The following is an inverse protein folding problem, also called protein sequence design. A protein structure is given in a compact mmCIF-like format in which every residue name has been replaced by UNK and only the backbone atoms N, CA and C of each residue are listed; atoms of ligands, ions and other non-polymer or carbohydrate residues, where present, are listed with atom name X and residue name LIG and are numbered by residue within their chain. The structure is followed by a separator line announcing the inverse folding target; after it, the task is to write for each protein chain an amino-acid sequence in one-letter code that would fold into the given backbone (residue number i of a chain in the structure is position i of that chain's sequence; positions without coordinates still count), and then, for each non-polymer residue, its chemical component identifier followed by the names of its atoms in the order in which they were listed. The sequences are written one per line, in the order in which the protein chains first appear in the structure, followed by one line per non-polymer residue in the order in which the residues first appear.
data_IF_811354031283
#
_entry.id   IF_811354031283
#
_cell.length_a   1.000
_cell.length_b   1.000
_cell.length_c   1.000
_cell.angle_alpha   90.00
_cell.angle_beta   90.00
_cell.angle_gamma   90.00
#
_symmetry.space_group_name_H-M   'P 1'
#
loop_
_entity.id
_entity.type
_entity.pdbx_description
1 polymer ?
#
# COMPACT_ATOMS: atom_id res chain seq x y z
N UNK A 1 22.60 -29.13 -22.58
CA UNK A 1 21.81 -27.70 -22.05
C UNK A 1 20.52 -27.88 -21.99
N UNK A 2 20.26 -28.47 -20.80
CA UNK A 2 18.98 -29.19 -20.90
C UNK A 2 18.22 -29.73 -19.35
N UNK A 3 18.72 -28.89 -18.45
CA UNK A 3 18.02 -28.87 -17.01
C UNK A 3 18.01 -27.31 -16.58
N UNK A 4 17.63 -25.86 -16.90
CA UNK A 4 17.25 -24.86 -16.13
C UNK A 4 16.12 -24.30 -16.88
N UNK A 5 15.16 -25.21 -17.65
CA UNK A 5 13.80 -24.63 -17.96
C UNK A 5 12.58 -25.33 -17.41
N UNK A 6 12.85 -26.18 -15.80
CA UNK A 6 12.16 -26.89 -15.62
C UNK A 6 11.47 -26.05 -13.92
N UNK A 7 11.64 -25.00 -14.17
CA UNK A 7 11.36 -24.61 -12.70
C UNK A 7 10.29 -23.37 -12.73
N UNK A 8 10.02 -22.84 -14.28
CA UNK A 8 9.03 -21.91 -14.21
C UNK A 8 7.75 -21.85 -14.68
N UNK A 9 6.99 -23.57 -14.40
CA UNK A 9 5.96 -23.82 -14.34
C UNK A 9 5.19 -23.87 -13.20
N UNK A 10 5.73 -23.73 -11.97
CA UNK A 10 5.49 -24.53 -10.98
C UNK A 10 4.32 -24.40 -10.28
N UNK A 11 3.93 -22.69 -10.47
CA UNK A 11 2.74 -21.69 -9.92
C UNK A 11 1.49 -22.21 -10.66
N UNK A 12 1.70 -22.45 -11.78
CA UNK A 12 0.80 -22.19 -12.66
C UNK A 12 0.15 -23.93 -13.09
N UNK A 13 0.92 -24.55 -12.60
CA UNK A 13 0.52 -26.12 -12.67
C UNK A 13 -0.37 -26.53 -11.20
N UNK A 14 0.40 -25.50 -10.29
CA UNK A 14 -0.23 -25.41 -8.89
C UNK A 14 -1.66 -24.90 -8.83
N UNK A 15 -1.64 -23.78 -9.74
CA UNK A 15 -3.47 -22.74 -9.60
C UNK A 15 -4.14 -24.00 -10.40
N UNK A 16 -3.69 -24.55 -11.69
CA UNK A 16 -4.29 -25.78 -12.00
C UNK A 16 -4.53 -27.16 -11.44
N UNK A 17 -3.90 -27.16 -10.85
CA UNK A 17 -4.16 -28.66 -9.69
C UNK A 17 -5.24 -28.24 -8.69
N UNK A 18 -5.45 -27.16 -8.15
CA UNK A 18 -6.25 -26.88 -7.20
C UNK A 18 -5.12 -27.12 -5.88
N UNK A 19 -4.00 -27.00 -6.14
CA UNK A 19 -3.13 -27.50 -4.90
C UNK A 19 -2.37 -25.79 -4.18
N UNK A 20 -3.01 -24.49 -4.47
CA UNK A 20 -2.33 -23.68 -3.79
C UNK A 20 -3.46 -23.22 -2.56
N UNK A 21 -3.13 -22.68 -1.86
CA UNK A 21 -4.15 -21.95 -0.54
C UNK A 21 -4.87 -20.83 -0.87
N UNK A 22 -6.47 -20.97 -0.46
CA UNK A 22 -7.32 -19.82 -0.91
C UNK A 22 -7.28 -18.82 0.75
N UNK A 23 -6.47 -19.68 1.94
CA UNK A 23 -6.58 -18.87 2.74
C UNK A 23 -6.54 -17.07 2.89
N UNK A 24 -5.50 -17.57 2.48
CA UNK A 24 -4.94 -15.57 1.94
C UNK A 24 -6.72 -14.94 1.02
N UNK A 25 -6.97 -15.34 -0.35
CA UNK A 25 -7.76 -15.04 -0.98
C UNK A 25 -9.42 -14.39 0.27
N UNK A 26 -9.44 -16.01 1.08
CA UNK A 26 -11.03 -15.95 1.82
C UNK A 26 -10.66 -14.67 2.35
N UNK A 27 -9.65 -14.88 3.18
CA UNK A 27 -9.11 -13.63 4.13
C UNK A 27 -9.67 -12.08 3.13
N UNK A 28 -8.91 -11.90 1.85
CA UNK A 28 -9.38 -10.61 1.25
C UNK A 28 -10.66 -10.49 1.08
N UNK A 29 -11.72 -11.28 0.11
CA UNK A 29 -12.74 -11.25 0.25
C UNK A 29 -13.83 -10.89 1.66
N UNK A 30 -13.27 -11.71 2.83
CA UNK A 30 -14.15 -10.78 3.98
C UNK A 30 -13.64 -9.46 4.49
N UNK A 31 -12.54 -9.00 3.85
CA UNK A 31 -12.29 -7.44 3.64
C UNK A 31 -13.01 -7.09 3.29
N UNK A 32 -13.36 -7.26 1.77
CA UNK A 32 -14.81 -6.56 0.83
C UNK A 32 -15.76 -6.44 1.77
N UNK A 33 -15.87 -7.55 1.66
CA UNK A 33 -17.57 -8.03 2.74
C UNK A 33 -17.92 -7.52 3.75
N UNK A 34 -16.91 -7.15 4.68
CA UNK A 34 -16.68 -5.87 5.56
C UNK A 34 -17.13 -5.00 5.58
N UNK A 35 -16.60 -4.32 4.20
CA UNK A 35 -16.90 -3.08 4.02
C UNK A 35 -18.39 -3.24 2.68
N UNK A 36 -18.83 -4.09 3.23
CA UNK A 36 -20.51 -4.19 2.75
C UNK A 36 -20.32 -3.88 1.19
N UNK A 37 -19.15 -4.52 0.77
CA UNK A 37 -19.43 -4.96 -0.90
C UNK A 37 -20.03 -5.90 -1.21
N UNK A 38 -20.89 -6.20 -2.17
CA UNK A 38 -21.08 -7.49 -2.67
C UNK A 38 -20.08 -8.55 -3.61
N UNK A 39 -19.72 -9.96 -2.91
CA UNK A 39 -18.87 -10.57 -3.84
C UNK A 39 -18.92 -11.67 -3.90
N UNK A 40 -19.17 -11.41 -5.76
CA UNK A 40 -19.61 -13.25 -6.12
C UNK A 40 -18.85 -13.66 -6.66
N UNK A 41 -18.61 -15.73 -6.67
CA UNK A 41 -17.64 -15.49 -7.68
C UNK A 41 -18.56 -15.99 -9.19
N UNK A 42 -17.36 -15.68 -10.10
CA UNK A 42 -17.28 -16.39 -11.50
C UNK A 42 -17.02 -17.62 -11.55
N UNK A 43 -17.80 -18.47 -11.71
CA UNK A 43 -17.79 -19.65 -12.26
C UNK A 43 -16.87 -20.21 -13.72
N UNK A 44 -15.91 -21.34 -13.73
CA UNK A 44 -15.17 -20.91 -15.01
C UNK A 44 -15.76 -21.16 -16.32
N UNK A 45 -16.91 -22.01 -16.18
CA UNK A 45 -17.43 -21.87 -17.56
C UNK A 45 -18.18 -20.70 -18.18
N UNK A 46 -18.26 -19.64 -17.18
CA UNK A 46 -18.92 -18.07 -17.55
C UNK A 46 -17.62 -17.85 -17.97
N UNK A 47 -16.20 -17.59 -17.58
CA UNK A 47 -15.43 -17.05 -17.99
C UNK A 47 -14.89 -17.48 -19.61
N UNK A 48 -15.23 -19.19 -19.36
CA UNK A 48 -15.09 -19.67 -20.81
C UNK A 48 -16.04 -19.27 -21.89
N UNK A 49 -17.12 -18.67 -21.07
CA UNK A 49 -18.45 -18.53 -22.40
C UNK A 49 -18.41 -17.01 -22.87
N UNK A 50 -17.11 -16.09 -22.11
CA UNK A 50 -16.94 -15.02 -22.30
C UNK A 50 -15.84 -14.83 -23.48
N UNK A 51 -15.29 -15.85 -24.05
CA UNK A 51 -14.21 -16.21 -24.56
C UNK A 51 -12.63 -15.84 -23.90
N UNK A 52 -12.59 -15.99 -22.47
CA UNK A 52 -11.24 -15.71 -22.05
C UNK A 52 -10.34 -16.94 -22.13
N UNK A 53 -8.65 -16.55 -21.78
CA UNK A 53 -8.08 -17.44 -22.30
C UNK A 53 -8.07 -18.60 -20.96
N UNK A 54 -7.67 -19.87 -21.03
CA UNK A 54 -7.50 -20.82 -19.99
C UNK A 54 -6.95 -20.42 -19.11
N UNK A 55 -5.94 -19.80 -19.49
CA UNK A 55 -4.91 -19.33 -17.90
C UNK A 55 -5.71 -18.50 -17.20
N UNK A 56 -6.39 -16.99 -17.69
CA UNK A 56 -7.09 -16.59 -16.39
C UNK A 56 -8.61 -17.54 -15.60
N UNK A 57 -9.19 -18.46 -17.03
CA UNK A 57 -9.82 -18.68 -15.95
C UNK A 57 -9.63 -19.84 -15.17
N UNK A 58 -8.42 -20.18 -15.06
CA UNK A 58 -7.67 -21.08 -13.90
C UNK A 58 -7.82 -19.92 -12.43
N UNK A 59 -7.26 -18.82 -12.48
CA UNK A 59 -7.54 -18.11 -11.32
C UNK A 59 -9.13 -17.70 -10.66
N UNK A 60 -9.42 -17.78 -9.52
CA UNK A 60 -10.10 -17.00 -8.75
C UNK A 60 -10.56 -15.56 -8.96
N UNK A 61 -11.59 -15.72 -9.92
CA UNK A 61 -12.18 -14.68 -10.21
C UNK A 61 -14.01 -14.05 -9.70
N UNK A 62 -13.83 -13.27 -9.41
CA UNK A 62 -15.11 -12.38 -8.14
C UNK A 62 -15.60 -10.64 -9.34
N UNK A 63 -16.82 -11.22 -9.44
CA UNK A 63 -17.95 -9.38 -9.69
C UNK A 63 -17.32 -8.81 -8.06
N UNK A 64 -17.35 -7.68 -7.73
CA UNK A 64 -17.60 -6.67 -6.80
C UNK A 64 -18.66 -6.31 -6.67
N UNK A 65 -19.84 -5.76 -6.54
CA UNK A 65 -20.61 -4.93 -6.54
C UNK A 65 -21.14 -3.67 -5.10
N UNK A 66 -21.83 -2.83 -5.21
CA UNK A 66 -22.29 -2.25 -4.26
C UNK A 66 -21.99 -0.52 -4.33
N UNK A 67 -21.14 0.27 -3.93
CA UNK A 67 -20.90 1.64 -4.20
C UNK A 67 -20.18 1.68 -5.74
N UNK A 68 -21.04 2.84 -6.12
CA UNK A 68 -20.11 2.75 -8.02
C UNK A 68 -19.10 2.98 -8.22
N UNK A 69 -18.54 3.95 -7.17
CA UNK A 69 -16.53 4.01 -7.07
C UNK A 69 -16.15 2.92 -6.83
N UNK A 70 -16.35 1.77 -6.01
CA UNK A 70 -15.70 0.23 -5.58
C UNK A 70 -16.43 -0.68 -6.45
N UNK A 71 -17.10 -0.70 -7.58
CA UNK A 71 -17.77 -2.01 -8.55
C UNK A 71 -16.67 -2.51 -9.05
N UNK A 72 -16.63 -3.07 -9.86
CA UNK A 72 -16.06 -4.10 -10.80
C UNK A 72 -15.10 -5.65 -10.39
N UNK A 73 -14.14 -5.79 -10.88
CA UNK A 73 -13.32 -7.77 -11.01
C UNK A 73 -12.86 -6.81 -10.04
N UNK A 74 -12.44 -8.27 -9.75
CA UNK A 74 -11.48 -9.13 -8.66
C UNK A 74 -11.03 -10.05 -8.99
N UNK A 75 -9.76 -10.21 -9.18
CA UNK A 75 -8.57 -11.41 -9.55
C UNK A 75 -7.90 -11.73 -8.54
N UNK A 76 -8.01 -13.17 -8.18
CA UNK A 76 -7.15 -13.58 -6.89
C UNK A 76 -6.25 -14.14 -7.31
N UNK A 77 -5.08 -14.52 -7.00
CA UNK A 77 -3.76 -14.94 -7.06
C UNK A 77 -3.55 -16.07 -5.77
N UNK A 78 -4.22 -17.55 -5.69
CA UNK A 78 -4.40 -18.61 -4.86
C UNK A 78 -2.74 -18.45 -4.77
N UNK A 79 -2.02 -19.23 -3.18
CA UNK A 79 -0.67 -19.37 -2.60
C UNK A 79 -0.51 -18.82 -1.25
N UNK A 80 0.65 -19.16 -1.15
CA UNK A 80 0.87 -18.37 0.42
C UNK A 80 2.42 -17.29 -0.15
N UNK A 81 2.86 -16.36 0.51
CA UNK A 81 4.07 -15.86 0.06
C UNK A 81 5.60 -16.72 -0.55
N UNK A 82 5.85 -17.33 -0.41
CA UNK A 82 6.53 -18.19 -1.45
C UNK A 82 6.03 -19.18 -2.28
N UNK A 83 4.90 -19.13 -2.32
CA UNK A 83 4.48 -19.39 -4.17
C UNK A 83 4.47 -18.35 -5.06
N UNK A 84 3.94 -17.17 -3.90
CA UNK A 84 4.03 -15.75 -5.15
C UNK A 84 5.65 -14.71 -5.33
N UNK A 85 6.69 -15.75 -5.33
CA UNK A 85 8.02 -15.27 -5.74
C UNK A 85 8.17 -15.38 -7.44
N UNK A 86 9.06 -14.51 -7.88
CA UNK A 86 9.68 -14.19 -8.67
C UNK A 86 10.26 -15.78 -9.07
N UNK A 87 10.43 -16.96 -8.39
CA UNK A 87 11.18 -17.91 -8.61
C UNK A 87 9.75 -18.89 -8.97
N UNK A 88 8.81 -18.50 -8.56
CA UNK A 88 7.54 -19.59 -8.69
C UNK A 88 6.69 -18.68 -10.14
N UNK A 89 6.88 -17.51 -10.11
CA UNK A 89 5.75 -16.67 -10.89
C UNK A 89 6.43 -15.60 -12.05
N UNK A 90 6.51 -16.85 -12.80
CA UNK A 90 7.82 -15.78 -13.96
C UNK A 90 7.04 -14.74 -14.83
N UNK A 91 7.35 -13.99 -15.23
CA UNK A 91 7.36 -12.79 -15.97
C UNK A 91 6.56 -12.68 -17.08
N UNK A 92 7.10 -14.11 -18.06
CA UNK A 92 5.89 -14.89 -19.05
C UNK A 92 4.64 -14.90 -18.98
N UNK A 93 4.11 -16.05 -16.88
CA UNK A 93 3.18 -16.15 -17.00
C UNK A 93 2.29 -14.87 -16.44
N UNK A 94 2.85 -13.99 -15.81
CA UNK A 94 1.97 -12.37 -15.63
C UNK A 94 1.46 -11.56 -16.91
N UNK A 95 2.60 -12.26 -17.78
CA UNK A 95 2.49 -10.93 -19.01
C UNK A 95 1.48 -11.79 -19.87
N UNK A 96 1.00 -13.12 -19.92
CA UNK A 96 -0.31 -13.72 -20.41
C UNK A 96 -1.82 -13.49 -19.88
N UNK A 97 -1.49 -13.28 -18.68
CA UNK A 97 -2.57 -12.52 -17.73
C UNK A 97 -3.03 -11.22 -17.71
N UNK A 98 -2.41 -9.96 -18.46
CA UNK A 98 -2.17 -8.80 -18.36
C UNK A 98 -3.53 -8.50 -19.33
N UNK A 99 -3.49 -8.76 -21.01
CA UNK A 99 -4.62 -8.83 -21.86
C UNK A 99 -6.02 -9.07 -21.33
N UNK A 100 -5.96 -10.52 -20.92
CA UNK A 100 -7.06 -11.00 -20.71
C UNK A 100 -7.41 -10.73 -19.20
N UNK A 101 -6.63 -10.30 -18.44
CA UNK A 101 -7.69 -9.36 -17.36
C UNK A 101 -8.34 -8.18 -18.07
N UNK A 102 -7.79 -7.22 -18.60
CA UNK A 102 -7.98 -6.47 -19.23
C UNK A 102 -9.60 -6.28 -19.84
N UNK A 103 -9.67 -7.64 -20.57
CA UNK A 103 -10.51 -8.05 -21.92
C UNK A 103 -11.80 -8.53 -21.18
N UNK A 104 -11.52 -9.38 -19.93
CA UNK A 104 -12.35 -9.69 -19.27
C UNK A 104 -13.25 -8.93 -18.12
N UNK A 105 -12.26 -7.38 -17.90
CA UNK A 105 -12.93 -6.63 -17.30
C UNK A 105 -14.01 -5.52 -17.83
N UNK A 106 -13.61 -5.50 -19.17
CA UNK A 106 -14.29 -4.77 -20.07
C UNK A 106 -15.60 -5.74 -20.23
N UNK A 107 -15.67 -6.94 -20.85
CA UNK A 107 -16.69 -7.69 -20.82
C UNK A 107 -17.56 -7.76 -19.75
N UNK A 108 -17.22 -7.92 -18.53
CA UNK A 108 -17.92 -7.72 -17.22
C UNK A 108 -18.52 -6.42 -17.35
N UNK A 109 -17.91 -5.49 -17.36
CA UNK A 109 -18.42 -4.21 -16.98
C UNK A 109 -19.36 -3.98 -17.72
N UNK A 110 -19.33 -4.12 -19.29
CA UNK A 110 -20.85 -4.44 -20.09
C UNK A 110 -21.99 -5.10 -19.71
N UNK A 111 -21.58 -6.74 -19.31
CA UNK A 111 -22.57 -7.21 -18.85
C UNK A 111 -23.45 -7.09 -17.28
N UNK A 112 -22.54 -6.91 -17.03
CA UNK A 112 -22.87 -6.44 -14.97
C UNK A 112 -23.38 -4.84 -14.35
N UNK A 113 -22.17 -4.15 -15.06
CA UNK A 113 -22.07 -2.91 -14.73
C UNK A 113 -23.02 -1.47 -15.68
N UNK A 114 -23.27 -2.23 -16.81
CA UNK A 114 -23.64 -0.89 -17.89
C UNK A 114 -22.44 0.01 -17.92
N UNK A 115 -21.30 -0.16 -18.29
CA UNK A 115 -20.32 1.00 -18.14
C UNK A 115 -19.97 1.25 -17.43
N UNK A 116 -20.34 0.76 -15.75
CA UNK A 116 -19.91 1.97 -14.55
C UNK A 116 -18.79 0.74 -13.82
N UNK A 117 -18.54 0.18 -13.70
CA UNK A 117 -17.16 -0.80 -13.17
C UNK A 117 -16.06 0.57 -13.26
N UNK A 118 -15.58 0.67 -11.98
CA UNK A 118 -14.03 1.07 -11.98
C UNK A 118 -13.31 0.65 -11.56
N UNK A 119 -13.32 -0.79 -10.93
CA UNK A 119 -12.18 -0.80 -9.79
C UNK A 119 -11.90 -2.26 -10.32
N UNK A 120 -10.93 -2.07 -10.88
CA UNK A 120 -9.78 -3.80 -10.98
C UNK A 120 -9.47 -3.95 -9.55
N UNK A 121 -9.35 -4.90 -9.03
CA UNK A 121 -9.06 -5.75 -7.74
C UNK A 121 -7.67 -7.12 -7.89
N UNK A 122 -6.59 -6.61 -7.55
CA UNK A 122 -5.85 -7.87 -7.95
C UNK A 122 -5.22 -8.06 -6.77
N UNK A 123 -5.67 -9.40 -5.90
CA UNK A 123 -5.80 -10.10 -4.59
C UNK A 123 -4.69 -11.01 -4.49
N UNK A 124 -3.84 -11.19 -3.34
CA UNK A 124 -2.96 -12.29 -3.28
C UNK A 124 -2.19 -12.39 -1.91
N UNK A 125 -1.70 -13.32 -1.17
CA UNK A 125 -0.90 -13.14 0.40
C UNK A 125 0.06 -12.00 0.21
N UNK A 126 0.88 -11.95 -0.83
CA UNK A 126 1.76 -10.81 -1.01
C UNK A 126 2.65 -10.89 -2.33
N UNK A 127 2.35 -9.62 -2.99
CA UNK A 127 3.36 -9.69 -4.64
C UNK A 127 5.22 -9.12 -4.28
N UNK A 128 5.48 -9.50 -4.65
CA UNK A 128 7.02 -8.54 -5.48
C UNK A 128 7.28 -7.08 -5.72
N UNK A 129 8.06 -6.37 -5.81
CA UNK A 129 7.56 -4.93 -6.45
C UNK A 129 7.59 -5.24 -7.81
N UNK A 130 8.31 -6.40 -8.62
CA UNK A 130 8.23 -6.60 -10.06
C UNK A 130 6.82 -6.69 -10.82
N UNK A 131 5.63 -7.44 -9.70
CA UNK A 131 4.85 -7.95 -10.32
C UNK A 131 3.71 -6.83 -9.85
N UNK A 132 3.93 -5.86 -8.98
CA UNK A 132 3.46 -4.91 -8.73
C UNK A 132 3.47 -3.32 -9.96
N UNK A 133 4.89 -3.55 -10.26
CA UNK A 133 5.04 -2.38 -11.25
C UNK A 133 4.61 -3.20 -13.07
N UNK A 134 4.49 -4.65 -13.02
CA UNK A 134 3.30 -5.31 -13.91
C UNK A 134 1.79 -4.86 -13.86
N UNK A 135 1.76 -5.45 -13.03
CA UNK A 135 0.08 -4.88 -12.62
C UNK A 135 -0.38 -3.65 -12.94
N UNK A 136 0.45 -2.68 -12.39
CA UNK A 136 0.60 -1.60 -12.85
C UNK A 136 -0.03 -0.80 -14.69
N UNK A 137 0.38 -1.84 -15.71
CA UNK A 137 0.32 -2.03 -16.78
C UNK A 137 -1.35 -1.95 -16.99
N UNK A 138 -2.07 -2.16 -15.88
CA UNK A 138 -3.41 -2.41 -16.36
C UNK A 138 -4.54 -1.27 -15.73
N UNK A 139 -3.78 -0.36 -15.15
CA UNK A 139 -4.45 1.09 -15.10
C UNK A 139 -4.85 1.93 -16.25
N UNK A 140 -3.80 1.54 -17.37
CA UNK A 140 -4.15 2.18 -19.13
C UNK A 140 -5.48 2.30 -19.03
N UNK A 141 -6.17 1.82 -18.68
CA UNK A 141 -7.56 1.09 -19.05
C UNK A 141 -8.69 0.98 -17.83
N UNK A 142 -8.35 0.89 -16.85
CA UNK A 142 -8.96 0.49 -15.39
C UNK A 142 -8.94 2.00 -14.54
N UNK A 143 -10.02 2.68 -14.75
CA UNK A 143 -10.40 3.52 -13.83
C UNK A 143 -9.43 3.80 -12.54
N UNK A 144 -9.41 2.76 -11.67
CA UNK A 144 -8.62 2.28 -10.46
C UNK A 144 -8.27 0.97 -10.07
N UNK A 145 -6.97 0.59 -10.28
CA UNK A 145 -6.14 -0.56 -10.20
C UNK A 145 -6.32 -0.70 -8.16
N UNK A 146 -6.56 -1.37 -8.05
CA UNK A 146 -6.47 -1.92 -6.59
C UNK A 146 -6.09 -3.26 -6.41
N UNK A 147 -4.43 -2.84 -5.60
CA UNK A 147 -3.65 -4.76 -5.42
C UNK A 147 -3.67 -4.29 -3.64
N UNK A 148 -4.58 -5.80 -3.14
CA UNK A 148 -4.56 -5.67 -2.03
C UNK A 148 -4.64 -7.03 -1.62
N UNK A 149 -3.30 -7.30 -0.55
CA UNK A 149 -2.45 -7.92 -0.20
C UNK A 149 -2.92 -8.57 1.43
N UNK A 150 -2.87 -9.75 2.05
CA UNK A 150 -2.92 -9.99 3.26
C UNK A 150 -1.97 -9.24 4.12
N UNK A 151 -0.70 -9.07 3.82
CA UNK A 151 0.40 -8.40 5.03
C UNK A 151 -0.18 -7.16 4.58
N UNK A 152 -0.73 -6.39 3.89
CA UNK A 152 -1.16 -4.68 4.19
C UNK A 152 -2.44 -4.74 4.96
N UNK A 153 -3.35 -5.39 4.83
CA UNK A 153 -4.44 -5.77 5.76
C UNK A 153 -4.02 -6.09 7.36
N UNK A 154 -3.44 -7.19 7.17
CA UNK A 154 -2.79 -7.33 8.78
C UNK A 154 -1.91 -6.18 9.71
N UNK A 155 -1.07 -5.81 8.53
CA UNK A 155 -0.49 -4.46 9.00
C UNK A 155 -1.56 -3.55 9.57
N UNK A 156 -2.77 -3.02 8.24
CA UNK A 156 -3.45 -2.02 8.71
C UNK A 156 -4.58 -2.69 9.71
N UNK A 157 -5.36 -3.38 10.27
CA UNK A 157 -5.77 -4.18 10.80
C UNK A 157 -5.37 -4.03 12.24
N UNK A 158 -3.99 -4.79 12.50
CA UNK A 158 -3.42 -4.87 13.70
C UNK A 158 -2.58 -3.50 14.37
N UNK A 159 -2.71 -2.14 13.70
CA UNK A 159 -2.27 -1.57 14.04
C UNK A 159 -2.79 -0.70 15.40
N UNK A 160 -3.81 -0.98 15.83
CA UNK A 160 -5.11 -1.13 16.98
C UNK A 160 -4.55 -1.85 17.66
N UNK A 161 -3.48 -3.10 17.80
CA UNK A 161 -3.83 -3.89 19.27
C UNK A 161 -2.04 -3.65 19.38
N UNK A 162 -0.77 -3.76 18.32
CA UNK A 162 0.06 -3.87 18.55
C UNK A 162 1.09 -2.43 19.64
N UNK A 163 1.21 -3.09 20.71
CA UNK A 163 2.19 -1.73 20.97
C UNK A 163 3.66 -1.72 20.21
N UNK A 164 3.80 -0.71 19.72
CA UNK A 164 5.47 0.07 19.74
C UNK A 164 6.26 -0.81 20.81
N UNK A 165 7.00 -2.03 20.51
CA UNK A 165 7.84 -2.77 21.12
C UNK A 165 9.11 -1.84 21.71
N UNK A 166 8.97 -0.61 22.61
CA UNK A 166 9.80 -0.10 23.76
C UNK A 166 11.06 -0.90 23.85
N UNK A 167 12.29 -0.66 23.07
CA UNK A 167 13.34 -0.91 24.12
C UNK A 167 13.50 0.47 24.96
N UNK A 168 14.04 -0.09 26.68
CA UNK A 168 13.91 0.65 27.69
C UNK A 168 14.94 1.76 27.71
N UNK A 169 15.01 2.77 26.52
CA UNK A 169 16.40 3.52 26.02
C UNK A 169 15.91 4.96 26.09
N UNK A 170 15.67 6.20 26.35
CA UNK A 170 15.16 6.99 25.56
C UNK A 170 16.09 7.62 24.72
N UNK A 171 17.14 7.10 23.96
CA UNK A 171 17.81 7.60 22.75
C UNK A 171 17.38 6.60 21.54
N UNK A 172 16.55 5.39 21.81
CA UNK A 172 15.67 4.73 20.63
C UNK A 172 14.80 5.21 20.23
N UNK A 173 14.75 5.25 18.30
CA UNK A 173 14.08 5.45 17.19
C UNK A 173 12.59 4.89 17.86
N UNK A 174 12.56 4.11 18.14
CA UNK A 174 11.62 3.41 18.63
C UNK A 174 10.37 3.84 19.99
N UNK A 175 11.34 4.85 20.26
CA UNK A 175 10.42 5.48 21.73
C UNK A 175 9.79 6.63 21.11
N UNK A 176 11.08 7.29 20.27
CA UNK A 176 10.41 8.59 19.62
C UNK A 176 8.92 8.10 18.37
N UNK A 177 8.97 7.04 18.08
CA UNK A 177 7.70 6.36 17.11
C UNK A 177 6.56 6.30 17.71
N UNK A 178 6.95 5.39 19.44
CA UNK A 178 5.83 5.18 20.34
C UNK A 178 5.11 6.71 20.76
N UNK A 179 5.91 7.75 21.24
CA UNK A 179 4.85 8.75 21.43
C UNK A 179 4.65 9.59 19.77
N UNK A 180 5.12 9.27 18.80
CA UNK A 180 4.07 10.14 17.75
C UNK A 180 2.95 9.23 17.44
N UNK A 181 3.18 8.03 17.77
CA UNK A 181 1.79 7.15 17.33
C UNK A 181 0.97 7.39 18.61
N UNK A 182 1.24 7.37 19.81
CA UNK A 182 -0.01 7.78 21.32
C UNK A 182 -0.74 9.26 20.67
N UNK A 183 0.58 10.47 20.11
CA UNK A 183 -0.07 11.63 20.27
C UNK A 183 -0.98 11.21 18.81
N UNK A 184 -0.75 10.69 18.16
CA UNK A 184 -1.71 10.57 16.73
C UNK A 184 -3.05 10.09 16.92
N UNK A 185 -3.01 9.25 18.00
CA UNK A 185 -4.14 8.22 18.73
C UNK A 185 -5.24 8.98 19.70
N UNK A 186 -4.51 10.10 19.78
CA UNK A 186 -5.15 11.17 21.06
C UNK A 186 -6.17 11.25 20.56
N UNK A 187 -7.57 12.05 20.71
CA UNK A 187 -8.82 13.00 20.42
C UNK A 187 -8.08 14.21 19.72
N UNK A 188 -7.02 14.55 20.02
CA UNK A 188 -6.86 15.83 19.07
C UNK A 188 -5.79 15.29 18.17
N UNK A 189 -5.08 14.47 17.90
CA UNK A 189 -4.29 14.05 17.04
C UNK A 189 -3.00 14.53 17.54
N UNK A 190 -1.61 14.33 16.28
CA UNK A 190 -0.63 14.95 16.46
C UNK A 190 -1.02 16.42 15.44
N UNK A 191 -0.20 17.63 16.39
CA UNK A 191 -0.20 18.32 15.48
C UNK A 191 1.42 19.03 15.36
N UNK A 192 1.80 18.92 13.99
CA UNK A 192 2.85 18.74 13.30
C UNK A 192 2.49 20.57 12.40
N UNK A 193 4.02 21.51 12.84
CA UNK A 193 3.94 22.36 12.23
C UNK A 193 4.74 22.49 10.83
N UNK A 194 4.35 22.83 9.73
CA UNK A 194 4.59 23.17 8.20
C UNK A 194 5.08 24.70 7.60
N UNK A 195 5.48 24.36 6.42
CA UNK A 195 5.84 25.24 5.56
C UNK A 195 4.70 26.60 5.39
N UNK A 196 3.07 25.83 5.17
CA UNK A 196 2.26 26.45 4.94
C UNK A 196 0.80 26.17 5.91
N UNK A 197 1.35 26.72 7.43
CA UNK A 197 0.86 26.42 8.69
C UNK A 197 0.62 25.08 9.39
N UNK A 198 -0.33 24.69 10.28
CA UNK A 198 0.21 23.59 11.31
C UNK A 198 -0.85 22.61 10.43
N UNK A 199 -0.43 21.05 10.26
CA UNK A 199 -1.79 20.35 10.15
C UNK A 199 -1.94 19.17 11.37
N UNK A 200 -3.17 18.70 11.54
CA UNK A 200 -3.30 17.79 12.22
C UNK A 200 -3.45 16.07 11.85
N UNK A 201 -2.43 15.30 12.63
CA UNK A 201 -2.27 14.30 12.11
C UNK A 201 -3.15 12.68 13.03
N UNK A 202 -3.91 11.78 12.26
CA UNK A 202 -4.54 10.84 13.15
C UNK A 202 -4.01 9.75 12.58
N UNK A 203 -3.62 8.71 13.44
CA UNK A 203 -3.39 7.53 13.36
C UNK A 203 -3.78 6.68 12.59
N UNK A 204 -3.15 5.95 11.24
CA UNK A 204 -3.69 4.49 10.63
C UNK A 204 -3.10 3.24 11.10
N UNK A 205 -1.46 3.50 11.17
CA UNK A 205 -0.53 1.91 10.91
C UNK A 205 0.94 2.59 11.85
N UNK A 206 1.58 1.68 11.99
CA UNK A 206 3.25 2.15 11.99
C UNK A 206 3.66 0.64 11.29
N UNK A 207 4.97 0.53 10.80
CA UNK A 207 5.38 -0.42 10.72
C UNK A 207 4.72 -0.79 9.19
N UNK A 208 4.79 0.09 8.34
CA UNK A 208 4.21 -0.51 6.99
C UNK A 208 4.80 -1.09 6.03
N UNK A 209 4.49 -2.35 5.39
CA UNK A 209 5.64 -3.09 4.76
C UNK A 209 5.65 -2.04 2.85
N UNK A 210 6.43 -1.47 2.87
CA UNK A 210 6.75 -0.57 1.38
C UNK A 210 7.73 -1.10 0.97
N UNK A 211 7.40 -2.05 -0.05
CA UNK A 211 8.67 -2.50 -0.91
C UNK A 211 8.57 -4.03 -0.64
N UNK A 212 9.48 -4.73 -1.63
CA UNK A 212 9.93 -6.21 -1.71
C UNK A 212 10.89 -6.48 -3.17
N UNK A 213 12.00 -6.35 -2.17
CA UNK A 213 13.33 -6.67 -2.91
C UNK A 213 14.73 -7.21 -1.75
N UNK A 214 14.57 -7.55 -0.98
CA UNK A 214 15.43 -7.29 0.34
C UNK A 214 15.21 -8.67 1.06
N UNK A 215 15.59 -9.88 1.92
CA UNK A 215 15.24 -10.15 3.22
C UNK A 215 14.54 -9.80 4.20
N UNK A 216 14.31 -8.60 4.34
CA UNK A 216 14.03 -8.02 5.45
C UNK A 216 13.23 -7.03 4.27
N UNK A 217 11.63 -6.83 4.37
CA UNK A 217 10.75 -5.73 4.09
C UNK A 217 11.11 -4.08 4.45
N UNK A 218 11.08 -3.12 3.55
CA UNK A 218 11.44 -1.94 3.90
C UNK A 218 9.73 -1.75 4.66
N UNK A 219 10.26 -0.70 5.15
CA UNK A 219 8.79 -0.23 6.41
C UNK A 219 8.67 1.02 6.70
N UNK A 220 7.29 1.41 5.85
CA UNK A 220 7.29 3.24 6.51
C UNK A 220 6.76 3.01 8.03
N UNK A 221 7.97 4.19 8.68
CA UNK A 221 7.45 4.07 10.31
C UNK A 221 6.16 4.10 11.10
N UNK A 222 5.45 5.34 10.35
CA UNK A 222 4.26 5.66 10.35
C UNK A 222 3.22 6.26 9.24
N UNK A 223 2.15 5.67 8.92
CA UNK A 223 0.96 6.23 8.29
C UNK A 223 0.07 6.74 8.77
N UNK A 224 -0.76 8.04 8.86
CA UNK A 224 -1.55 8.61 9.24
C UNK A 224 -2.38 9.40 8.11
N UNK A 225 -3.35 10.19 8.33
CA UNK A 225 -4.23 11.43 7.84
C UNK A 225 -4.49 12.47 8.83
N UNK A 226 -4.07 13.31 7.81
CA UNK A 226 -4.35 15.07 7.89
C UNK A 226 -5.82 15.18 8.00
N UNK A 227 -6.60 15.97 8.97
CA UNK A 227 -7.57 15.64 9.28
C UNK A 227 -8.41 17.18 8.88
N UNK A 228 -7.60 17.83 8.28
CA UNK A 228 -7.71 19.04 7.56
C UNK A 228 -8.49 18.67 6.03
N UNK A 229 -7.60 17.89 5.51
CA UNK A 229 -7.85 17.68 3.97
C UNK A 229 -7.94 16.28 3.62
N UNK A 230 -7.79 15.35 4.73
CA UNK A 230 -7.82 14.03 4.73
C UNK A 230 -7.25 13.30 3.87
N UNK A 231 -5.88 14.11 3.46
CA UNK A 231 -4.94 13.57 2.51
C UNK A 231 -3.96 12.07 4.12
N UNK A 232 -3.67 11.34 2.75
CA UNK A 232 -2.60 10.51 3.65
C UNK A 232 -0.88 10.78 3.76
N UNK A 233 -0.54 10.68 4.75
CA UNK A 233 0.35 11.27 5.31
C UNK A 233 1.98 9.98 5.79
N UNK A 234 2.60 9.77 4.73
CA UNK A 234 3.91 8.80 5.22
C UNK A 234 5.21 10.00 6.33
N UNK A 235 4.67 8.94 7.22
CA UNK A 235 6.12 9.80 8.13
C UNK A 235 7.31 8.56 8.38
N UNK A 236 8.33 9.37 8.08
CA UNK A 236 9.13 8.70 8.32
C UNK A 236 10.67 9.33 9.27
N UNK A 237 10.76 9.10 10.31
CA UNK A 237 11.96 9.31 11.35
C UNK A 237 13.16 9.23 11.19
N UNK A 238 13.87 9.98 12.13
CA UNK A 238 15.42 9.40 12.27
C UNK A 238 15.72 9.60 13.89
N UNK A 239 16.06 8.35 14.80
CA UNK A 239 16.20 9.04 16.34
C UNK A 239 17.77 9.97 16.17
N UNK A 240 17.73 10.02 17.98
CA UNK A 240 18.92 11.12 17.95
C UNK A 240 20.24 9.83 18.07
N UNK A 241 20.21 9.08 17.65
CA UNK A 241 21.30 8.21 17.89
C UNK A 241 21.44 7.61 16.43
N UNK A 242 20.59 8.16 15.35
CA UNK A 242 21.33 8.04 13.89
C UNK A 242 22.58 8.47 13.56
N UNK A 243 22.99 7.51 12.81
CA UNK A 243 24.44 8.13 12.21
C UNK A 243 24.11 8.63 10.83
N UNK A 244 25.29 9.80 10.46
CA UNK A 244 25.22 10.60 9.35
C UNK A 244 24.91 9.73 7.83
N UNK A 245 25.18 8.53 8.05
CA UNK A 245 24.63 7.99 6.44
C UNK A 245 23.11 7.87 6.59
N UNK A 246 22.88 6.96 7.48
CA UNK A 246 21.37 6.72 7.92
C UNK A 246 20.63 8.11 7.80
N UNK A 247 20.74 9.21 8.33
CA UNK A 247 20.12 10.93 8.26
C UNK A 247 20.08 11.16 6.95
N UNK A 248 21.14 11.25 6.10
CA UNK A 248 21.40 11.35 5.25
C UNK A 248 20.27 10.36 3.71
N UNK A 249 20.00 9.13 4.11
CA UNK A 249 19.24 8.40 3.42
C UNK A 249 17.58 8.63 3.71
N UNK A 250 17.29 8.98 5.20
CA UNK A 250 16.03 9.75 5.13
C UNK A 250 15.28 10.19 4.30
N UNK A 251 15.76 11.03 3.33
CA UNK A 251 15.03 12.02 2.10
C UNK A 251 14.24 10.68 0.79
N UNK A 252 15.55 9.98 0.84
CA UNK A 252 15.01 9.26 0.09
C UNK A 252 14.55 7.77 0.40
N UNK A 253 14.66 7.51 1.28
CA UNK A 253 13.78 6.34 2.05
C UNK A 253 12.57 7.21 2.27
N UNK A 254 12.17 7.98 2.65
CA UNK A 254 10.77 8.31 2.60
C UNK A 254 10.11 9.14 1.13
N UNK A 255 10.47 8.68 0.17
CA UNK A 255 9.86 9.54 -1.26
C UNK A 255 9.39 7.78 -1.43
N UNK A 256 10.68 7.09 -1.40
CA UNK A 256 10.24 5.57 -1.53
C UNK A 256 8.67 4.95 -1.13
N UNK A 257 9.06 5.47 0.47
CA UNK A 257 7.62 4.94 0.88
C UNK A 257 6.72 5.74 0.68
N UNK A 258 6.85 7.39 0.39
CA UNK A 258 5.48 7.93 -0.16
C UNK A 258 4.94 7.32 -1.10
N UNK A 259 5.77 7.17 -2.07
CA UNK A 259 5.20 6.90 -3.57
C UNK A 259 4.57 5.50 -3.73
N UNK A 260 5.33 4.30 -2.70
CA UNK A 260 4.40 2.99 -2.34
C UNK A 260 3.04 3.30 -1.79
N UNK A 261 3.13 4.53 -0.57
CA UNK A 261 1.67 4.58 -0.05
C UNK A 261 0.96 5.73 -1.39
N UNK A 262 1.37 6.72 -2.25
CA UNK A 262 0.36 6.98 -3.40
C UNK A 262 -0.14 6.04 -4.47
N UNK A 263 0.40 5.19 -4.74
CA UNK A 263 0.10 3.72 -5.48
C UNK A 263 -0.97 3.39 -4.57
N UNK A 264 -0.68 2.98 -3.28
CA UNK A 264 -1.55 2.03 -3.07
C UNK A 264 -2.99 2.70 -2.15
N UNK A 265 -3.19 4.22 -2.30
CA UNK A 265 -4.26 4.73 -1.65
C UNK A 265 -5.01 4.02 -1.41
N UNK A 266 -5.69 4.03 -2.47
CA UNK A 266 -7.09 2.98 -2.76
C UNK A 266 -7.23 2.00 -1.63
N UNK A 267 -6.42 0.79 -2.11
CA UNK A 267 -6.41 -0.25 -0.86
C UNK A 267 -6.32 0.26 0.32
N UNK A 268 -5.46 1.05 0.79
CA UNK A 268 -5.22 1.72 2.31
C UNK A 268 -6.49 2.12 2.96
N UNK A 269 -7.46 3.05 1.92
CA UNK A 269 -8.85 3.46 2.16
C UNK A 269 -9.64 2.23 1.91
N UNK A 270 -9.89 1.44 1.14
CA UNK A 270 -10.44 0.32 1.55
C UNK A 270 -10.49 -0.52 2.87
N UNK A 271 -9.39 -0.60 3.28
CA UNK A 271 -8.71 -1.94 3.97
C UNK A 271 -8.69 -0.71 5.63
N UNK A 272 -8.83 0.18 5.76
CA UNK A 272 -8.60 1.35 7.29
C UNK A 272 -10.40 1.76 7.40
N UNK A 273 -11.15 2.47 6.24
CA UNK A 273 -12.30 3.04 6.43
C UNK A 273 -13.03 2.88 5.71
N UNK A 274 -12.71 1.87 4.57
CA UNK A 274 -13.73 1.02 3.60
C UNK A 274 -14.49 2.74 2.56
N UNK A 275 -14.97 2.07 1.51
CA UNK A 275 -15.64 2.92 0.72
C UNK A 275 -16.29 3.97 0.67
N UNK A 276 -16.98 4.11 1.66
CA UNK A 276 -18.15 5.03 2.41
C UNK A 276 -17.67 5.86 3.91
N UNK A 277 -16.25 5.76 3.44
CA UNK A 277 -15.01 6.16 4.85
C UNK A 277 -14.58 7.57 4.21
N UNK A 278 -14.83 8.75 4.76
CA UNK A 278 -14.45 9.86 4.84
C UNK A 278 -13.26 11.07 5.17
N UNK A 279 -12.44 9.76 6.40
CA UNK A 279 -11.11 9.95 6.32
C UNK A 279 -10.15 10.48 5.86
N UNK A 280 -10.04 9.32 4.69
CA UNK A 280 -8.92 9.26 3.53
C UNK A 280 -9.35 9.69 1.95
N UNK A 281 -8.65 10.58 1.74
CA UNK A 281 -9.20 11.17 0.49
C UNK A 281 -8.45 10.88 -0.61
N UNK A 282 -8.27 9.92 -1.33
CA UNK A 282 -7.66 9.37 -2.20
C UNK A 282 -7.26 10.26 -3.36
N UNK A 283 -7.92 11.06 -3.78
CA UNK A 283 -7.25 11.93 -4.83
C UNK A 283 -6.73 12.64 -4.47
N UNK A 284 -6.41 13.78 -3.16
CA UNK A 284 -5.41 14.23 -2.70
C UNK A 284 -3.57 13.53 -2.66
N UNK A 285 -2.53 14.22 -3.40
CA UNK A 285 -1.27 13.67 -3.05
C UNK A 285 -1.23 13.23 -1.51
N UNK A 286 -0.48 11.90 -1.34
CA UNK A 286 0.48 11.74 -0.19
C UNK A 286 1.24 12.93 0.12
N UNK A 287 1.19 13.07 1.35
CA UNK A 287 2.31 14.26 2.07
C UNK A 287 3.20 13.48 2.85
N UNK A 288 4.40 14.09 3.02
CA UNK A 288 5.77 13.46 3.18
C UNK A 288 6.14 14.38 4.73
N UNK A 289 6.60 13.23 5.87
CA UNK A 289 6.79 13.90 6.45
C UNK A 289 8.27 13.60 7.29
N UNK A 290 9.26 14.18 7.21
CA UNK A 290 10.64 14.02 7.73
C UNK A 290 10.84 14.17 9.39
N UNK A 291 10.78 13.21 9.99
CA UNK A 291 11.64 13.91 11.03
C UNK A 291 12.50 13.30 11.27
N UNK A 292 13.19 14.38 12.26
CA UNK A 292 14.80 13.67 12.91
C UNK A 292 14.75 14.57 14.53
N UNK A 293 15.67 14.15 15.10
CA UNK A 293 16.01 14.74 16.09
C UNK A 293 17.42 15.66 16.50
N UNK A 294 17.98 15.96 14.99
CA UNK A 294 18.86 17.19 14.64
C UNK A 294 18.17 18.50 14.81
N UNK A 295 18.90 19.22 15.13
CA UNK A 295 18.92 20.94 15.12
C UNK A 295 19.08 21.77 13.10
N UNK A 296 20.04 20.66 12.68
CA UNK A 296 19.51 21.31 11.19
C UNK A 296 19.25 20.42 9.91
N UNK A 297 18.39 20.96 9.04
CA UNK A 297 18.02 19.93 7.98
C UNK A 297 19.53 19.80 7.09
N UNK A 298 20.30 19.15 6.51
CA UNK A 298 21.05 19.08 5.24
C UNK A 298 20.21 20.08 4.08
N UNK A 299 21.47 20.76 3.41
CA UNK A 299 20.95 21.90 2.69
C UNK A 299 20.45 21.33 1.48
N UNK A 300 21.11 19.82 1.44
CA UNK A 300 20.71 18.85 -0.29
C UNK A 300 19.21 18.70 -0.10
N UNK A 301 18.77 18.61 1.18
CA UNK A 301 17.15 18.49 1.58
C UNK A 301 16.50 19.14 1.03
N UNK A 302 16.80 20.57 1.27
CA UNK A 302 16.15 21.99 0.31
C UNK A 302 16.18 21.53 -1.10
N UNK A 303 17.35 21.27 -1.27
CA UNK A 303 17.69 21.82 -2.85
C UNK A 303 16.88 20.30 -3.55
N UNK A 304 16.55 18.94 -3.14
CA UNK A 304 15.87 17.92 -3.16
C UNK A 304 14.81 18.08 -3.25
N UNK A 305 13.90 18.78 -2.63
CA UNK A 305 12.53 18.69 -2.42
C UNK A 305 11.93 20.42 -3.12
N UNK A 306 13.08 21.23 -4.12
CA UNK A 306 12.66 21.90 -5.03
C UNK A 306 12.37 21.81 -6.20
N UNK A 307 13.79 20.71 -6.02
CA UNK A 307 13.52 19.89 -7.75
C UNK A 307 12.40 18.74 -8.06
N UNK A 308 11.68 18.32 -6.86
CA UNK A 308 10.52 17.18 -6.68
C UNK A 308 9.49 18.28 -6.80
N UNK A 309 9.13 19.58 -6.30
CA UNK A 309 8.15 20.35 -6.37
C UNK A 309 8.10 20.97 -7.41
N UNK A 310 9.27 21.05 -8.30
CA UNK A 310 9.26 21.64 -9.71
C UNK A 310 8.48 20.73 -10.68
N UNK A 311 8.66 19.21 -10.42
CA UNK A 311 7.90 17.85 -11.38
C UNK A 311 7.04 17.52 -11.11
N UNK A 312 6.51 17.70 -9.46
CA UNK A 312 5.18 17.76 -9.02
C UNK A 312 4.78 19.22 -8.22
N UNK A 313 4.13 19.99 -8.42
CA UNK A 313 3.44 21.15 -7.98
C UNK A 313 2.25 21.21 -6.56
N UNK A 314 2.18 19.42 -6.88
CA UNK A 314 1.03 19.20 -5.49
C UNK A 314 1.70 18.60 -4.23
N UNK A 315 3.02 17.96 -4.61
CA UNK A 315 3.91 16.95 -3.69
C UNK A 315 3.79 18.42 -2.32
N UNK A 316 3.64 18.02 -1.41
CA UNK A 316 3.89 18.08 -0.02
C UNK A 316 5.04 17.45 0.63
N UNK A 317 6.46 17.69 1.32
CA UNK A 317 7.30 17.52 2.09
C UNK A 317 7.90 18.56 3.47
N UNK A 318 7.49 17.85 4.21
CA UNK A 318 7.66 18.55 5.16
C UNK A 318 8.89 18.23 6.47
N UNK A 319 9.86 19.09 6.97
CA UNK A 319 10.85 18.71 7.60
C UNK A 319 10.16 18.82 8.87
N UNK A 320 10.86 18.45 9.90
CA UNK A 320 10.42 18.44 11.53
C UNK A 320 11.25 18.13 12.13
N UNK A 321 11.71 19.26 13.46
CA UNK A 321 12.33 18.61 14.57
C UNK A 321 11.64 18.30 15.44
N UNK A 322 12.12 16.96 15.77
CA UNK A 322 11.24 15.98 17.09
C UNK A 322 12.36 16.05 18.40
N UNK A 323 11.48 16.76 19.63
CA UNK A 323 12.27 16.93 20.73
C UNK A 323 11.23 16.05 21.27
N UNK A 324 11.56 15.48 22.87
CA UNK A 324 10.54 15.24 23.61
C UNK A 324 10.78 15.67 24.60
N UNK A 325 9.68 16.59 25.32
CA UNK A 325 9.43 17.39 26.68
C UNK A 325 8.53 16.61 27.13
N UNK A 326 9.35 16.73 28.85
CA UNK A 326 8.10 15.64 29.50
C UNK A 326 7.27 15.31 29.39
N UNK A 327 7.90 13.92 28.53
CA UNK A 327 7.25 12.81 28.01
C UNK A 327 6.96 12.91 26.37
N UNK A 328 6.28 14.15 26.23
CA UNK A 328 5.36 14.43 25.04
C UNK A 328 6.47 14.91 24.00
N UNK A 329 6.05 14.74 22.75
CA UNK A 329 6.55 14.91 21.83
C UNK A 329 6.37 16.42 21.40
N UNK A 330 7.50 17.36 21.22
CA UNK A 330 7.44 18.50 20.45
C UNK A 330 7.93 18.71 19.21
N UNK A 331 6.80 19.20 18.59
CA UNK A 331 7.46 18.85 16.86
C UNK A 331 8.13 20.95 16.26
N UNK A 332 8.50 21.15 15.48
CA UNK A 332 9.47 22.42 15.37
C UNK A 332 9.47 22.12 13.78
N UNK A 333 9.38 23.67 13.07
CA UNK A 333 9.82 23.19 11.89
C UNK A 333 11.67 23.69 12.09
N UNK A 334 12.48 23.00 11.12
CA UNK A 334 13.76 23.23 11.51
C UNK A 334 13.92 24.65 10.11
N UNK A 335 14.43 25.28 10.98
CA UNK A 335 15.65 26.39 9.98
C UNK A 335 16.83 25.76 8.79
#
# INVERSE_FOLDING_TARGET
MSKILFMKESYSKGVRCGNLEDKYLRGLISVLKDRRLIVDKIEKKEVHDLGISENLARLPIYIVKGDRNWQGLAVGFPGNTEDLTTNNVGTPFLRILLYPILDLFQKINDKYFSNNARCLYIMGARFPDVFIRKFKLLSVLTPHLIVITNDLVKTIRNASSDKVRSRSHDRCESRYQQVICDAMKSENGLTVPTLNGKINIKYISHEVQTGEGTKNPERLDILGFDTNDHSLVAFEIKGPSCGEEQFNNLFFQGLEHRNWIEDNKMAIKLVSVGPKGKNINTKKRVRLILGFCNEKVPPLFHSLRNVIRSKDKYIKIDFVNLALKNGQMATTVPF
#
